data_IF_572593769640
#
_entry.id   IF_572593769640
#
_cell.length_a   1.000
_cell.length_b   1.000
_cell.length_c   1.000
_cell.angle_alpha   90.00
_cell.angle_beta   90.00
_cell.angle_gamma   90.00
#
_symmetry.space_group_name_H-M   'P 1'
#
loop_
_entity.id
_entity.type
_entity.pdbx_description
1 polymer ?
#
# COMPACT_ATOMS: atom_id res chain seq x y z
N UNK A 1 -28.42 -63.73 -20.09
CA UNK A 1 -28.81 -62.80 -19.02
C UNK A 1 -27.36 -62.93 -17.39
N UNK A 2 -26.41 -62.90 -18.18
CA UNK A 2 -24.96 -63.36 -16.97
C UNK A 2 -24.75 -62.11 -16.66
N UNK A 3 -24.95 -62.28 -15.61
CA UNK A 3 -24.45 -61.49 -14.12
C UNK A 3 -23.17 -62.56 -13.60
N UNK A 4 -22.10 -61.99 -14.92
CA UNK A 4 -20.90 -62.76 -14.46
C UNK A 4 -20.34 -62.61 -13.51
N UNK A 5 -19.70 -63.69 -12.65
CA UNK A 5 -19.34 -63.74 -11.77
C UNK A 5 -18.43 -62.70 -11.26
N UNK A 6 -18.42 -61.29 -10.70
CA UNK A 6 -17.41 -60.08 -10.43
C UNK A 6 -16.36 -61.00 -9.89
N UNK A 7 -14.95 -61.35 -9.31
CA UNK A 7 -14.81 -61.76 -8.52
C UNK A 7 -14.78 -60.63 -7.22
N UNK A 8 -14.45 -61.25 -6.21
CA UNK A 8 -14.12 -60.62 -5.05
C UNK A 8 -12.74 -59.40 -5.33
N UNK A 9 -11.97 -59.98 -5.93
CA UNK A 9 -11.06 -59.06 -6.35
C UNK A 9 -11.12 -57.88 -7.14
N UNK A 10 -12.13 -57.69 -8.18
CA UNK A 10 -12.41 -56.72 -9.31
C UNK A 10 -13.11 -55.72 -8.58
N UNK A 11 -14.15 -56.06 -7.56
CA UNK A 11 -14.49 -55.08 -6.36
C UNK A 11 -13.76 -54.57 -5.43
N UNK A 12 -12.83 -55.02 -5.29
CA UNK A 12 -12.07 -54.42 -4.11
C UNK A 12 -10.82 -53.53 -4.80
N UNK A 13 -10.26 -53.81 -6.29
CA UNK A 13 -9.55 -52.70 -7.48
C UNK A 13 -10.83 -51.61 -7.76
N UNK A 14 -11.90 -52.14 -7.69
CA UNK A 14 -12.35 -50.87 -8.21
C UNK A 14 -12.79 -49.69 -7.03
N UNK A 15 -13.45 -50.73 -6.07
CA UNK A 15 -13.49 -49.37 -4.45
C UNK A 15 -11.82 -48.71 -4.39
N UNK A 16 -10.86 -49.60 -4.22
CA UNK A 16 -9.89 -49.32 -4.11
C UNK A 16 -9.00 -47.56 -5.36
N UNK A 17 -9.72 -47.88 -6.18
CA UNK A 17 -9.33 -46.95 -7.48
C UNK A 17 -9.82 -45.72 -7.57
N UNK A 18 -11.27 -45.89 -7.18
CA UNK A 18 -12.31 -44.83 -6.59
C UNK A 18 -11.59 -43.87 -5.39
N UNK A 19 -11.49 -44.61 -4.68
CA UNK A 19 -10.58 -44.05 -3.53
C UNK A 19 -9.32 -43.51 -3.41
N UNK A 20 -8.43 -44.07 -4.39
CA UNK A 20 -7.44 -43.48 -4.77
C UNK A 20 -7.47 -42.59 -5.68
N UNK A 21 -8.25 -41.66 -6.49
CA UNK A 21 -8.73 -41.04 -7.15
C UNK A 21 -9.17 -40.23 -6.43
N UNK A 22 -9.80 -40.36 -5.76
CA UNK A 22 -10.15 -39.02 -5.13
C UNK A 22 -9.01 -38.39 -3.87
N UNK A 23 -8.55 -39.10 -3.66
CA UNK A 23 -7.35 -38.30 -2.43
C UNK A 23 -6.36 -38.19 -3.66
N UNK A 24 -6.22 -38.83 -4.67
CA UNK A 24 -5.27 -37.67 -5.78
C UNK A 24 -5.83 -36.62 -6.04
N UNK A 25 -7.06 -36.43 -6.34
CA UNK A 25 -7.89 -35.12 -6.98
C UNK A 25 -7.68 -33.77 -5.73
N UNK A 26 -8.12 -34.72 -4.35
CA UNK A 26 -7.77 -34.17 -3.06
C UNK A 26 -6.53 -33.17 -2.94
N UNK A 27 -5.32 -33.85 -2.93
CA UNK A 27 -3.94 -33.28 -3.23
C UNK A 27 -3.80 -32.55 -4.04
N UNK A 28 -4.10 -32.73 -5.30
CA UNK A 28 -3.73 -32.03 -6.68
C UNK A 28 -4.87 -30.20 -6.22
N UNK A 29 -5.68 -30.82 -5.72
CA UNK A 29 -6.34 -29.14 -5.25
C UNK A 29 -6.39 -28.37 -4.79
N UNK A 30 -5.57 -28.88 -3.28
CA UNK A 30 -4.72 -28.33 -2.44
C UNK A 30 -3.54 -28.17 -2.94
N UNK A 31 -2.50 -28.14 -4.07
CA UNK A 31 -1.32 -27.95 -4.39
C UNK A 31 -1.67 -26.75 -5.38
N UNK A 32 -3.00 -26.93 -5.93
CA UNK A 32 -3.47 -26.08 -6.95
C UNK A 32 -3.65 -24.62 -5.89
N UNK A 33 -4.96 -24.94 -4.98
CA UNK A 33 -4.80 -23.43 -4.07
C UNK A 33 -3.43 -22.98 -3.31
N UNK A 34 -2.73 -23.67 -2.72
CA UNK A 34 -1.70 -23.63 -2.42
C UNK A 34 -0.63 -22.08 -3.29
N UNK A 35 -0.59 -22.91 -4.41
CA UNK A 35 -0.12 -22.54 -5.67
C UNK A 35 -0.48 -20.58 -5.92
N UNK A 36 -2.35 -20.89 -5.54
CA UNK A 36 -3.01 -19.65 -5.90
C UNK A 36 -2.75 -18.90 -4.88
N UNK A 37 -2.47 -19.28 -3.61
CA UNK A 37 -2.51 -18.43 -2.45
C UNK A 37 -0.91 -17.68 -2.52
N UNK A 38 -0.21 -18.19 -2.90
CA UNK A 38 1.14 -17.83 -3.14
C UNK A 38 1.64 -16.79 -4.14
N UNK A 39 0.74 -16.91 -5.51
CA UNK A 39 0.67 -15.72 -6.03
C UNK A 39 0.25 -14.82 -5.79
N UNK A 40 -1.01 -14.36 -5.14
CA UNK A 40 -1.74 -13.84 -4.32
C UNK A 40 -1.32 -12.95 -3.52
N UNK A 41 -0.48 -13.40 -2.44
CA UNK A 41 0.35 -13.05 -1.43
C UNK A 41 1.47 -12.04 -1.99
N UNK A 42 2.09 -12.52 -3.06
CA UNK A 42 3.28 -12.12 -4.15
C UNK A 42 2.41 -10.76 -4.31
N UNK A 43 1.48 -10.84 -5.80
CA UNK A 43 0.43 -9.46 -5.75
C UNK A 43 0.39 -8.54 -4.79
N UNK A 44 0.17 -8.95 -3.86
CA UNK A 44 -0.47 -8.02 -3.01
C UNK A 44 0.88 -6.88 -2.26
N UNK A 45 1.94 -7.97 -2.44
CA UNK A 45 3.18 -7.50 -1.58
C UNK A 45 3.72 -6.20 -2.78
N UNK A 46 3.34 -6.62 -4.20
CA UNK A 46 4.01 -6.12 -5.22
C UNK A 46 3.80 -4.76 -5.14
N UNK A 47 2.28 -4.85 -5.23
CA UNK A 47 1.33 -3.79 -5.07
C UNK A 47 1.89 -2.54 -4.47
N UNK A 48 1.78 -3.60 -3.31
CA UNK A 48 2.48 -2.41 -1.70
C UNK A 48 3.50 -1.95 -2.11
N UNK A 49 4.21 -2.58 -2.53
CA UNK A 49 5.95 -1.93 -2.95
C UNK A 49 5.75 -0.53 -3.86
N UNK A 50 4.97 -0.77 -5.10
CA UNK A 50 4.60 0.01 -6.17
C UNK A 50 4.10 0.92 -5.69
N UNK A 51 3.08 1.03 -4.60
CA UNK A 51 2.51 2.35 -4.07
C UNK A 51 3.11 3.05 -2.79
N UNK A 52 4.15 2.21 -2.20
CA UNK A 52 5.11 3.13 -1.55
C UNK A 52 6.12 3.59 -2.33
N UNK A 53 6.59 2.90 -2.92
CA UNK A 53 6.94 4.16 -4.40
C UNK A 53 6.97 5.35 -4.92
N UNK A 54 5.83 4.95 -5.15
CA UNK A 54 5.02 6.33 -5.80
C UNK A 54 4.33 6.75 -5.01
N UNK A 55 4.17 7.16 -3.88
CA UNK A 55 4.06 8.11 -2.51
C UNK A 55 5.48 8.33 -2.33
N UNK A 56 6.36 7.69 -2.46
CA UNK A 56 7.98 8.19 -2.30
C UNK A 56 8.27 9.80 -3.41
N UNK A 57 8.23 8.84 -4.63
CA UNK A 57 9.00 9.78 -5.34
C UNK A 57 7.81 11.13 -5.33
N UNK A 58 6.70 11.24 -5.21
CA UNK A 58 5.36 12.17 -4.82
C UNK A 58 5.74 12.77 -3.80
N UNK A 59 6.42 12.41 -2.58
CA UNK A 59 6.84 12.90 -1.35
C UNK A 59 8.17 13.95 -1.82
N UNK A 60 9.08 13.25 -2.69
CA UNK A 60 10.57 14.39 -2.83
C UNK A 60 10.34 14.94 -3.69
N UNK A 61 9.44 15.18 -4.55
CA UNK A 61 8.95 16.31 -5.69
C UNK A 61 8.53 17.35 -5.23
N UNK A 62 7.44 17.31 -3.74
CA UNK A 62 6.67 17.96 -2.96
C UNK A 62 7.55 18.63 -1.89
N UNK A 63 8.22 17.84 -1.71
CA UNK A 63 9.45 18.52 -0.90
C UNK A 63 10.98 19.55 -1.85
N UNK A 64 11.02 18.88 -3.05
CA UNK A 64 11.43 19.85 -3.39
C UNK A 64 10.88 21.42 -3.68
N UNK A 65 9.14 21.29 -3.84
CA UNK A 65 8.70 22.45 -4.43
C UNK A 65 8.50 23.74 -2.95
N UNK A 66 8.18 22.72 -1.74
CA UNK A 66 7.99 23.43 -1.01
C UNK A 66 9.74 24.10 -0.34
N UNK A 67 10.84 23.22 -0.26
CA UNK A 67 12.35 24.26 -0.30
C UNK A 67 12.67 25.22 -1.15
N UNK A 68 11.96 25.04 -2.62
CA UNK A 68 11.77 26.11 -3.30
C UNK A 68 10.67 27.43 -3.23
N UNK A 69 9.42 27.00 -2.35
CA UNK A 69 8.87 28.19 -2.12
C UNK A 69 9.22 29.07 -1.09
N UNK A 70 9.47 28.13 0.14
CA UNK A 70 10.67 28.59 0.97
C UNK A 70 11.42 29.60 1.19
N UNK A 71 12.45 28.92 -0.02
CA UNK A 71 13.73 30.07 -0.40
C UNK A 71 13.29 31.74 -1.17
N UNK A 72 11.96 31.86 -1.16
CA UNK A 72 11.23 32.58 -2.10
C UNK A 72 10.84 33.62 -1.32
N UNK A 73 10.03 32.88 -0.13
CA UNK A 73 8.52 33.73 0.24
C UNK A 73 9.00 34.64 1.21
N UNK A 74 10.37 35.25 1.56
CA UNK A 74 10.60 35.79 2.70
C UNK A 74 10.67 37.55 1.59
N UNK A 75 11.11 36.80 0.27
CA UNK A 75 11.03 38.11 -0.95
C UNK A 75 9.73 38.81 -1.38
N UNK A 76 8.58 37.99 -0.60
CA UNK A 76 7.30 38.55 -0.76
C UNK A 76 6.83 37.99 -2.19
N UNK A 77 7.50 36.99 -2.89
CA UNK A 77 7.20 36.27 -4.00
C UNK A 77 6.35 34.85 -3.46
N UNK A 78 5.85 34.38 -4.11
CA UNK A 78 5.04 32.67 -4.04
C UNK A 78 5.04 32.09 -5.42
N UNK A 79 5.04 30.91 -5.19
CA UNK A 79 5.35 29.76 -5.93
C UNK A 79 3.94 29.10 -6.44
N UNK A 80 3.32 29.60 -7.37
CA UNK A 80 2.08 28.56 -8.08
C UNK A 80 2.11 26.96 -8.39
N UNK A 81 3.12 27.04 -7.90
CA UNK A 81 2.82 24.95 -8.01
C UNK A 81 2.28 24.37 -6.90
N UNK A 82 0.89 24.03 -7.55
CA UNK A 82 0.43 22.86 -6.99
C UNK A 82 0.82 21.57 -6.44
N UNK A 83 1.10 20.99 -4.53
CA UNK A 83 1.47 20.06 -4.37
C UNK A 83 0.85 18.89 -5.04
N UNK A 84 1.23 17.50 -5.39
CA UNK A 84 0.64 16.30 -5.47
C UNK A 84 0.15 15.63 -4.35
N UNK A 85 -1.19 15.33 -3.96
CA UNK A 85 -1.44 14.18 -3.35
C UNK A 85 -1.38 13.09 -3.17
N UNK A 86 -0.72 12.19 -2.09
CA UNK A 86 -0.55 10.43 -1.71
C UNK A 86 -1.58 9.90 -2.33
N UNK A 87 -1.10 8.57 -2.08
CA UNK A 87 -2.25 7.27 -2.25
C UNK A 87 -2.14 7.00 -0.57
N UNK A 88 -3.49 7.49 -0.29
CA UNK A 88 -3.78 6.99 1.12
C UNK A 88 -3.84 5.65 1.47
N UNK A 89 -4.77 4.98 0.54
CA UNK A 89 -5.85 4.06 0.39
C UNK A 89 -4.81 2.50 0.30
N UNK A 90 -3.99 2.41 0.01
CA UNK A 90 -3.19 1.24 -0.46
C UNK A 90 -3.17 0.46 1.00
N UNK A 91 -3.67 0.68 2.01
CA UNK A 91 -3.61 0.40 3.34
C UNK A 91 -4.92 -1.10 3.17
N UNK A 92 -5.74 -0.74 2.42
CA UNK A 92 -6.95 -1.17 2.08
C UNK A 92 -6.55 -2.70 1.35
N UNK A 93 -5.76 -2.76 0.92
CA UNK A 93 -5.86 -4.03 -0.12
C UNK A 93 -4.97 -4.97 0.92
N UNK A 94 -4.28 -4.88 2.33
CA UNK A 94 -4.26 -5.72 3.73
C UNK A 94 -5.76 -6.13 4.24
N UNK A 95 -6.66 -5.10 4.27
CA UNK A 95 -7.54 -6.11 4.65
C UNK A 95 -8.35 -6.98 3.77
N UNK A 96 -7.88 -6.99 2.55
CA UNK A 96 -8.24 -8.30 1.74
C UNK A 96 -8.03 -9.27 1.66
N UNK A 97 -6.33 -9.67 2.26
CA UNK A 97 -5.79 -10.53 2.78
C UNK A 97 -4.47 -10.17 3.65
N UNK A 98 -4.04 -10.07 4.67
CA UNK A 98 -2.48 -9.84 4.84
C UNK A 98 -1.56 -11.43 4.67
N UNK A 99 -0.32 -10.97 3.25
CA UNK A 99 0.44 -11.69 3.22
C UNK A 99 0.94 -12.49 4.52
N UNK A 100 1.41 -13.83 4.51
CA UNK A 100 2.10 -14.72 5.46
C UNK A 100 3.03 -14.12 6.07
N UNK A 101 4.03 -13.49 5.24
CA UNK A 101 4.97 -12.71 5.63
C UNK A 101 4.91 -11.46 6.12
N UNK A 102 4.26 -10.69 6.04
CA UNK A 102 3.50 -9.73 6.87
C UNK A 102 2.90 -9.86 8.46
N UNK A 103 1.80 -11.22 8.17
CA UNK A 103 1.83 -11.51 9.55
C UNK A 103 2.70 -12.01 10.96
N UNK A 104 3.59 -12.05 10.39
CA UNK A 104 4.61 -12.71 11.26
C UNK A 104 5.13 -11.44 12.39
N UNK A 105 5.02 -9.80 11.60
CA UNK A 105 5.90 -9.35 11.67
C UNK A 105 4.94 -7.61 12.20
N UNK A 106 4.36 -8.24 13.26
CA UNK A 106 3.41 -6.74 13.65
C UNK A 106 3.93 -5.20 13.42
N UNK A 107 5.27 -4.97 12.97
CA UNK A 107 5.33 -3.72 13.44
C UNK A 107 5.79 -3.05 12.07
N UNK A 108 5.83 -3.98 10.88
CA UNK A 108 6.15 -3.82 9.29
C UNK A 108 4.17 -3.66 9.56
N UNK A 109 3.25 -3.72 9.82
CA UNK A 109 1.67 -3.61 9.72
C UNK A 109 1.74 -2.58 10.68
N UNK A 110 1.84 -1.99 11.58
CA UNK A 110 2.02 -0.88 12.34
C UNK A 110 2.12 0.06 11.98
N UNK A 111 3.48 0.15 10.97
CA UNK A 111 4.18 1.47 10.27
C UNK A 111 3.69 1.61 9.26
N UNK A 112 3.17 0.44 8.41
CA UNK A 112 1.85 0.47 7.07
C UNK A 112 0.88 1.62 7.07
N UNK A 113 0.22 1.06 8.54
CA UNK A 113 -0.69 1.56 8.97
C UNK A 113 -0.17 3.78 9.53
N UNK A 114 0.48 3.20 10.15
CA UNK A 114 1.23 4.99 10.44
C UNK A 114 1.76 5.46 9.00
N UNK A 115 1.53 5.11 8.15
CA UNK A 115 2.30 5.67 6.88
C UNK A 115 0.58 5.92 6.04
N UNK A 116 0.28 5.15 6.55
CA UNK A 116 -1.73 5.48 5.40
C UNK A 116 -2.03 6.50 6.01
N UNK A 117 -1.93 6.85 7.98
CA UNK A 117 -2.84 8.19 8.15
C UNK A 117 -1.92 9.26 8.39
N UNK A 118 -0.60 9.32 8.35
CA UNK A 118 -0.06 10.40 7.88
C UNK A 118 0.10 10.95 6.45
N UNK A 119 0.12 10.16 5.57
CA UNK A 119 -0.12 10.62 4.43
C UNK A 119 -1.86 10.97 4.17
N UNK A 120 -2.65 10.80 4.76
CA UNK A 120 -4.25 11.05 4.80
C UNK A 120 -3.82 12.51 5.65
N UNK A 121 -3.27 12.78 6.66
CA UNK A 121 -3.07 14.09 7.64
C UNK A 121 -2.22 15.12 6.31
N UNK A 122 -1.30 14.52 5.80
CA UNK A 122 -0.40 15.33 4.78
C UNK A 122 -1.67 15.97 3.83
N UNK A 123 -2.03 15.00 2.83
CA UNK A 123 -2.99 15.38 2.17
C UNK A 123 -4.17 16.44 2.96
N UNK A 124 -4.60 16.50 3.87
CA UNK A 124 -5.30 17.37 4.03
C UNK A 124 -4.50 18.50 4.59
N UNK A 125 -3.70 18.46 5.24
CA UNK A 125 -2.52 19.92 5.20
C UNK A 125 -2.94 20.43 4.09
N UNK A 126 -2.17 19.64 2.38
CA UNK A 126 -1.95 19.93 1.58
C UNK A 126 -3.43 20.75 0.94
N UNK A 127 -4.35 20.58 1.40
CA UNK A 127 -5.89 20.64 0.62
C UNK A 127 -6.18 22.17 1.41
N UNK A 128 -5.81 22.21 2.05
CA UNK A 128 -5.61 23.26 3.22
C UNK A 128 -4.91 24.62 3.20
N UNK A 129 -3.77 24.40 2.64
CA UNK A 129 -2.76 25.12 2.17
C UNK A 129 -3.51 25.82 0.32
N UNK A 130 -3.83 24.87 -0.01
CA UNK A 130 -4.16 24.96 -1.09
C UNK A 130 -5.19 26.33 -1.59
N UNK A 131 -6.29 25.65 -0.70
CA UNK A 131 -8.00 26.47 -0.30
C UNK A 131 -7.15 28.00 0.25
N UNK A 132 -6.06 27.93 1.54
CA UNK A 132 -5.66 28.72 2.12
C UNK A 132 -5.14 30.17 0.51
N UNK A 133 -4.48 29.43 0.03
CA UNK A 133 -3.68 30.24 -1.22
C UNK A 133 -4.68 31.04 -2.31
N UNK A 134 -5.55 30.08 -2.31
CA UNK A 134 -6.41 30.84 -3.25
C UNK A 134 -7.51 31.77 -2.98
N UNK A 135 -7.90 31.62 -1.53
CA UNK A 135 -8.79 32.89 -1.17
C UNK A 135 -8.14 34.14 -0.46
N UNK A 136 -6.93 33.64 -0.08
CA UNK A 136 -6.15 35.00 0.74
C UNK A 136 -4.91 35.49 0.39
N UNK A 137 -5.27 35.23 -1.27
CA UNK A 137 -3.76 35.94 -1.78
C UNK A 137 -3.56 37.33 -1.73
N UNK A 138 -4.64 37.97 -1.05
CA UNK A 138 -4.32 39.63 -0.66
C UNK A 138 -4.15 39.77 0.48
N UNK A 139 -4.33 38.81 1.81
CA UNK A 139 -4.31 39.46 2.98
C UNK A 139 -2.88 39.45 3.34
N UNK A 140 -2.71 40.57 4.19
CA UNK A 140 -1.41 41.00 4.66
C UNK A 140 -0.14 40.41 5.38
N UNK A 141 -1.12 38.55 5.96
CA UNK A 141 -0.59 37.65 7.04
C UNK A 141 -0.19 36.85 5.92
N UNK A 142 -0.66 36.61 3.98
CA UNK A 142 -0.78 35.43 3.73
C UNK A 142 0.93 34.94 3.54
N UNK A 143 1.93 35.66 3.16
CA UNK A 143 3.38 34.60 3.16
C UNK A 143 3.75 34.41 4.97
N UNK A 144 3.36 34.96 5.50
CA UNK A 144 3.72 34.28 7.09
C UNK A 144 2.76 33.08 7.26
N UNK A 145 1.46 32.76 6.74
CA UNK A 145 0.68 31.77 6.99
C UNK A 145 1.38 30.48 6.09
N UNK A 146 1.74 31.07 5.01
CA UNK A 146 1.78 30.38 3.62
C UNK A 146 3.65 29.73 4.12
N UNK A 147 4.54 30.29 4.92
CA UNK A 147 5.70 30.37 5.40
C UNK A 147 4.97 28.85 6.50
N UNK A 148 4.30 28.71 7.19
CA UNK A 148 3.91 27.98 8.55
C UNK A 148 3.66 26.44 7.71
N UNK A 149 2.47 26.18 6.80
CA UNK A 149 1.98 25.48 5.74
C UNK A 149 3.19 24.68 5.47
N UNK A 150 3.98 25.27 4.69
CA UNK A 150 5.52 25.28 4.27
C UNK A 150 6.21 24.21 5.52
N UNK A 151 6.56 25.10 6.24
CA UNK A 151 7.29 24.36 7.55
C UNK A 151 6.77 22.92 8.13
N UNK A 152 5.60 23.09 8.18
CA UNK A 152 4.83 21.82 8.47
C UNK A 152 4.66 20.96 7.85
N UNK A 153 4.01 21.08 6.97
CA UNK A 153 4.07 20.16 5.20
C UNK A 153 5.64 19.73 5.16
N UNK A 154 7.10 20.66 5.53
CA UNK A 154 8.68 19.93 5.07
C UNK A 154 8.61 18.67 5.93
N UNK A 155 7.96 19.07 7.25
CA UNK A 155 8.20 18.05 8.81
C UNK A 155 7.70 17.12 8.57
N UNK A 156 6.45 16.69 7.87
CA UNK A 156 5.81 15.63 7.40
C UNK A 156 5.82 14.82 6.59
N UNK A 157 6.35 15.59 5.67
CA UNK A 157 7.26 14.94 4.18
C UNK A 157 8.95 14.18 4.80
N UNK A 158 9.28 14.69 5.36
CA UNK A 158 10.36 14.20 5.90
C UNK A 158 10.55 13.25 6.54
N UNK A 159 9.46 13.17 7.69
CA UNK A 159 9.16 11.59 8.71
C UNK A 159 8.36 10.46 7.70
N UNK A 160 7.14 11.00 6.91
CA UNK A 160 6.92 10.21 5.62
C UNK A 160 8.17 9.06 5.00
N UNK A 161 8.97 10.30 4.80
CA UNK A 161 10.22 9.63 3.34
C UNK A 161 10.92 8.41 4.24
N UNK A 162 11.04 9.01 5.32
CA UNK A 162 12.09 7.93 6.60
C UNK A 162 11.26 6.73 6.91
N UNK A 163 10.13 6.44 7.06
CA UNK A 163 9.30 5.70 7.43
C UNK A 163 9.13 5.02 6.10
N UNK A 164 8.98 5.60 5.13
CA UNK A 164 8.19 4.65 3.98
C UNK A 164 9.64 3.95 3.61
N UNK A 165 11.24 4.69 3.11
CA UNK A 165 12.76 3.71 2.87
C UNK A 165 12.52 2.35 4.11
N UNK A 166 12.73 2.66 5.11
CA UNK A 166 12.64 1.88 6.07
C UNK A 166 11.29 0.71 5.90
N UNK A 167 9.94 0.43 5.43
CA UNK A 167 9.43 -0.38 5.39
C UNK A 167 9.51 -0.75 3.85
N UNK A 168 10.10 0.06 2.98
CA UNK A 168 10.43 -0.82 1.62
C UNK A 168 11.37 -1.51 1.27
N UNK A 169 12.72 -1.34 2.51
CA UNK A 169 13.39 -2.11 2.64
C UNK A 169 13.59 -3.73 3.23
N UNK A 170 12.13 -3.77 3.83
CA UNK A 170 12.19 -4.78 4.80
C UNK A 170 11.09 -5.89 4.13
N UNK A 171 9.89 -5.43 3.13
CA UNK A 171 8.94 -5.82 2.48
C UNK A 171 9.54 -6.37 1.85
#
# INVERSE_FOLDING_TARGET
MELQNLTTTDLLIAFFSGVGATVFGFVLTMLWEWRKSIKQERAIIDALKQELQTNKETLESNLAYINQELGIIDQGKSLVIPLNLLNGDFSDLLFISIPKKLKKDTNILMEIRKISRLSKENNETIKSRETYRVNNGAMSNYNSRMKIYGQILQTQTNQLVLITETILTKI
#
